data_IF_981477252031
#
_entry.id   IF_981477252031
#
_cell.length_a   1.000
_cell.length_b   1.000
_cell.length_c   1.000
_cell.angle_alpha   90.00
_cell.angle_beta   90.00
_cell.angle_gamma   90.00
#
_symmetry.space_group_name_H-M   'P 1'
#
loop_
_entity.id
_entity.type
_entity.pdbx_description
1 polymer ?
#
# COMPACT_ATOMS: atom_id res chain seq x y z
N UNK A 1 3.54 -5.27 -3.44
CA UNK A 1 4.11 -4.01 -3.71
C UNK A 1 2.88 -3.47 -4.47
N UNK A 2 2.86 -2.15 -3.89
CA UNK A 2 1.37 -1.60 -4.53
C UNK A 2 1.97 0.13 -5.00
N UNK A 3 2.69 0.45 -4.86
CA UNK A 3 3.52 1.75 -5.57
C UNK A 3 5.13 1.46 -5.34
N UNK A 4 6.05 1.99 -6.54
CA UNK A 4 7.25 2.17 -6.27
C UNK A 4 8.28 2.45 -5.61
N UNK A 5 7.65 3.54 -4.83
CA UNK A 5 8.23 4.63 -3.83
C UNK A 5 8.33 3.61 -2.62
N UNK A 6 7.25 2.90 -2.24
CA UNK A 6 7.36 2.25 -0.92
C UNK A 6 7.93 0.99 -0.69
N UNK A 7 8.14 0.62 -2.04
CA UNK A 7 8.84 -1.17 -2.20
C UNK A 7 10.62 -0.98 -2.17
N UNK A 8 11.00 0.56 -2.75
CA UNK A 8 12.58 0.58 -2.61
C UNK A 8 13.37 0.65 -1.27
N UNK A 9 12.96 0.52 -0.31
CA UNK A 9 13.46 0.72 1.27
C UNK A 9 13.26 -1.20 1.19
N UNK A 10 12.06 -1.69 0.99
CA UNK A 10 12.26 -2.82 1.76
C UNK A 10 13.31 -3.90 0.54
N UNK A 11 12.87 -3.24 -0.76
CA UNK A 11 13.92 -4.49 -1.70
C UNK A 11 15.28 -4.12 -1.32
N UNK A 12 15.96 -3.27 -1.10
CA UNK A 12 17.13 -2.90 -0.94
C UNK A 12 17.39 -3.19 0.39
N UNK A 13 16.81 -3.80 1.20
CA UNK A 13 17.01 -4.66 2.46
C UNK A 13 17.33 -6.03 2.63
N UNK A 14 15.93 -6.44 2.00
CA UNK A 14 15.66 -7.94 1.25
C UNK A 14 17.04 -8.15 0.57
N UNK A 15 17.05 -7.42 -0.53
CA UNK A 15 17.99 -8.11 -1.86
C UNK A 15 18.98 -8.00 -1.24
N UNK A 16 20.17 -7.31 0.07
CA UNK A 16 20.86 -7.23 0.84
C UNK A 16 21.30 -8.68 1.40
N UNK A 17 20.15 -9.36 1.58
CA UNK A 17 20.30 -11.02 2.05
C UNK A 17 20.07 -11.94 0.78
N UNK A 18 20.43 -12.96 1.31
CA UNK A 18 20.70 -14.48 0.75
C UNK A 18 19.30 -14.76 -0.47
N UNK A 19 18.23 -14.07 -0.32
CA UNK A 19 17.22 -14.52 -1.05
C UNK A 19 16.81 -13.95 -2.50
N UNK A 20 16.67 -14.93 -3.08
CA UNK A 20 15.71 -14.86 -4.39
C UNK A 20 14.16 -13.92 -3.87
N UNK A 21 14.65 -12.78 -4.73
CA UNK A 21 13.01 -12.14 -4.33
C UNK A 21 12.11 -11.72 -5.52
N UNK A 22 11.07 -12.29 -5.72
CA UNK A 22 10.21 -11.69 -6.73
C UNK A 22 9.27 -10.44 -5.83
N UNK A 23 9.33 -9.48 -7.43
CA UNK A 23 7.96 -8.31 -6.57
C UNK A 23 6.75 -9.07 -6.80
N UNK A 24 5.42 -8.52 -6.58
CA UNK A 24 4.09 -9.31 -7.16
C UNK A 24 3.37 -7.40 -6.92
N UNK A 25 2.56 -6.98 -7.90
CA UNK A 25 2.19 -5.86 -8.18
C UNK A 25 0.71 -5.96 -8.34
N UNK A 26 -0.29 -5.67 -6.98
CA UNK A 26 -1.30 -5.97 -6.84
C UNK A 26 -2.12 -5.14 -5.40
N UNK A 27 -2.80 -4.06 -6.46
CA UNK A 27 -3.84 -3.36 -5.19
C UNK A 27 -5.32 -2.91 -5.85
N UNK A 28 -6.14 -3.84 -5.92
CA UNK A 28 -7.50 -2.90 -6.79
C UNK A 28 -8.24 -1.93 -5.83
N UNK A 29 -7.60 -1.46 -4.78
CA UNK A 29 -8.47 -0.80 -3.62
C UNK A 29 -7.69 0.72 -4.68
N UNK A 30 -7.12 1.06 -5.96
CA UNK A 30 -6.34 1.78 -6.72
C UNK A 30 -7.42 3.04 -7.21
N UNK A 31 -7.64 4.19 -6.69
CA UNK A 31 -8.49 5.12 -7.59
C UNK A 31 -7.67 6.61 -7.82
N UNK A 32 -8.31 7.03 -8.68
CA UNK A 32 -8.85 6.62 -10.57
C UNK A 32 -8.25 5.46 -10.95
N UNK A 33 -8.12 5.29 -12.01
CA UNK A 33 -7.61 4.57 -13.08
C UNK A 33 -6.76 4.88 -13.43
N UNK A 34 -6.56 6.46 -13.75
CA UNK A 34 -5.45 6.94 -13.89
C UNK A 34 -4.23 7.49 -12.95
N UNK A 35 -4.48 7.09 -11.27
CA UNK A 35 -3.44 6.86 -10.36
C UNK A 35 -3.08 5.36 -10.44
N UNK A 36 -3.70 4.22 -10.56
CA UNK A 36 -3.44 3.23 -11.26
C UNK A 36 -2.48 2.87 -12.09
N UNK A 37 -2.29 3.59 -13.26
CA UNK A 37 -1.66 3.15 -14.32
C UNK A 37 0.00 3.93 -14.24
N UNK A 38 -0.36 5.10 -13.20
CA UNK A 38 0.78 5.87 -12.80
C UNK A 38 1.94 5.26 -12.28
N UNK A 39 1.20 4.11 -10.86
CA UNK A 39 1.96 3.37 -9.72
C UNK A 39 2.51 2.30 -10.75
N UNK A 40 1.64 1.50 -11.82
CA UNK A 40 2.00 0.53 -12.64
C UNK A 40 3.21 0.83 -13.03
N UNK A 41 3.04 2.20 -14.07
CA UNK A 41 4.52 2.58 -14.79
C UNK A 41 5.49 2.64 -13.37
N UNK A 42 5.09 3.59 -12.29
CA UNK A 42 6.78 3.51 -11.51
C UNK A 42 6.86 1.88 -11.02
N UNK A 43 6.23 0.99 -10.97
CA UNK A 43 6.47 0.39 -10.30
C UNK A 43 7.34 -1.33 -11.72
N UNK A 44 7.18 -0.90 -12.70
CA UNK A 44 7.60 -0.88 -13.86
C UNK A 44 8.81 -0.50 -13.87
N UNK A 45 9.12 0.98 -13.79
CA UNK A 45 10.29 1.40 -13.61
C UNK A 45 11.32 1.06 -12.68
N UNK A 46 10.75 0.98 -11.48
CA UNK A 46 11.22 0.44 -10.03
C UNK A 46 11.81 -1.04 -10.60
N UNK A 47 11.37 -2.09 -11.08
CA UNK A 47 11.40 -3.24 -11.69
C UNK A 47 12.73 -3.37 -12.90
N UNK A 48 12.48 -2.42 -13.15
CA UNK A 48 14.24 -2.31 -14.51
C UNK A 48 15.07 -1.71 -13.46
N UNK A 49 14.75 -0.88 -13.02
CA UNK A 49 16.50 -0.14 -11.81
C UNK A 49 16.41 -1.20 -11.18
N UNK A 50 16.00 -1.89 -10.51
CA UNK A 50 16.55 -2.95 -9.69
C UNK A 50 16.69 -4.52 -9.98
N UNK A 51 16.49 -4.57 -11.67
CA UNK A 51 16.33 -5.83 -11.85
C UNK A 51 15.47 -7.19 -11.65
N UNK A 52 13.98 -6.61 -11.02
CA UNK A 52 13.46 -7.30 -10.10
C UNK A 52 12.61 -7.98 -10.91
N UNK A 53 12.48 -9.24 -11.00
CA UNK A 53 11.28 -10.03 -11.56
C UNK A 53 10.16 -9.19 -10.81
N UNK A 54 9.28 -9.33 -11.49
CA UNK A 54 7.80 -8.84 -10.86
C UNK A 54 6.61 -9.36 -11.44
N UNK A 55 5.51 -9.80 -11.00
CA UNK A 55 4.07 -10.65 -11.07
C UNK A 55 3.42 -9.03 -11.16
N UNK A 56 2.51 -9.14 -12.57
CA UNK A 56 1.86 -7.73 -12.50
C UNK A 56 0.98 -7.98 -12.73
N UNK A 57 -0.20 -7.86 -11.95
CA UNK A 57 -2.30 -7.94 -11.86
C UNK A 57 -1.83 -6.55 -12.46
N UNK A 58 -2.35 -6.23 -13.75
CA UNK A 58 -2.79 -5.32 -14.62
C UNK A 58 -4.25 -4.67 -14.72
N UNK A 59 -4.77 -5.56 -14.54
CA UNK A 59 -6.41 -5.76 -14.85
C UNK A 59 -6.77 -4.24 -14.23
N UNK A 60 -7.37 -3.15 -14.23
CA UNK A 60 -8.49 -2.47 -13.54
C UNK A 60 -9.66 -2.86 -12.77
N UNK A 61 -9.76 -3.75 -11.70
CA UNK A 61 -10.90 -4.20 -11.13
C UNK A 61 -11.36 -4.19 -9.57
N UNK A 62 -11.20 -2.19 -9.42
CA UNK A 62 -11.55 -2.04 -8.16
C UNK A 62 -13.48 -2.47 -7.68
N UNK A 63 -13.92 -2.96 -8.39
CA UNK A 63 -15.32 -3.58 -7.87
C UNK A 63 -14.76 -4.86 -7.17
N UNK A 64 -13.79 -6.00 -7.22
CA UNK A 64 -13.11 -6.32 -6.20
C UNK A 64 -13.33 -6.25 -5.10
N UNK A 65 -12.50 -4.94 -4.52
CA UNK A 65 -12.75 -3.82 -3.51
C UNK A 65 -14.33 -4.33 -2.68
N UNK A 66 -15.13 -3.45 -3.65
CA UNK A 66 -16.33 -3.16 -3.48
C UNK A 66 -16.98 -4.09 -3.08
N UNK A 67 -17.02 -5.42 -3.55
CA UNK A 67 -17.80 -6.42 -3.20
C UNK A 67 -17.40 -7.18 -2.11
N UNK A 68 -16.55 -6.91 -1.43
CA UNK A 68 -16.47 -7.27 -0.07
C UNK A 68 -16.58 -6.32 0.71
N UNK A 69 -17.10 -5.52 0.70
CA UNK A 69 -17.84 -4.00 1.77
C UNK A 69 -19.26 -3.85 1.10
N UNK A 70 -19.87 -4.85 0.78
CA UNK A 70 -21.26 -5.08 0.05
C UNK A 70 -21.82 -5.19 1.76
N UNK A 71 -23.15 -4.61 2.22
CA UNK A 71 -23.73 -4.52 3.31
C UNK A 71 -22.99 -3.05 4.23
N UNK A 72 -21.64 -2.74 4.09
CA UNK A 72 -21.79 -1.64 4.99
C UNK A 72 -22.06 -0.62 4.47
N UNK A 73 -22.31 0.57 5.34
CA UNK A 73 -22.98 1.68 4.96
C UNK A 73 -21.33 2.68 4.72
N UNK A 74 -21.36 2.55 3.51
CA UNK A 74 -20.21 3.50 2.37
C UNK A 74 -20.05 5.02 2.75
N UNK A 75 -21.04 5.43 3.08
CA UNK A 75 -21.10 6.88 4.19
C UNK A 75 -20.63 7.08 5.58
N UNK A 76 -20.16 6.04 5.94
CA UNK A 76 -20.01 6.13 7.18
C UNK A 76 -18.92 4.82 7.53
N UNK A 77 -18.20 4.14 6.44
CA UNK A 77 -17.25 3.08 6.43
C UNK A 77 -16.05 3.66 6.81
N UNK A 78 -15.52 3.07 8.47
CA UNK A 78 -14.27 3.35 9.18
C UNK A 78 -12.89 3.12 8.76
N UNK A 79 -12.22 3.61 8.78
CA UNK A 79 -10.51 3.11 8.22
C UNK A 79 -10.44 2.14 8.86
N UNK A 80 -11.17 1.48 10.13
CA UNK A 80 -10.42 0.43 10.76
C UNK A 80 -10.90 -1.13 10.14
N UNK A 81 -12.34 -0.75 9.30
CA UNK A 81 -12.94 -1.93 8.87
C UNK A 81 -12.24 -1.72 6.95
N UNK A 82 -12.23 -0.85 6.44
CA UNK A 82 -11.94 -0.60 5.13
C UNK A 82 -10.04 -1.10 4.88
N UNK A 83 -9.59 -0.45 5.77
CA UNK A 83 -8.26 -0.30 5.32
C UNK A 83 -8.23 -1.96 5.61
N UNK A 84 -8.38 -2.46 7.06
CA UNK A 84 -8.20 -3.61 7.12
C UNK A 84 -8.72 -4.85 6.22
N UNK A 85 -10.04 -4.50 5.59
CA UNK A 85 -10.28 -4.78 4.09
C UNK A 85 -9.40 -5.10 2.84
N UNK A 86 -8.22 -4.01 3.25
CA UNK A 86 -7.56 -3.77 1.50
C UNK A 86 -6.42 -4.45 2.16
N UNK A 87 -5.98 -4.34 3.22
CA UNK A 87 -4.72 -5.09 3.59
C UNK A 87 -5.23 -6.76 3.42
N UNK A 88 -5.82 -7.18 3.94
CA UNK A 88 -6.55 -9.12 3.49
C UNK A 88 -6.62 -8.91 2.39
N UNK A 89 -7.19 -8.45 1.25
CA UNK A 89 -7.00 -8.29 0.06
C UNK A 89 -5.48 -8.68 -0.52
N UNK A 90 -4.55 -7.65 -0.31
CA UNK A 90 -3.49 -7.69 -1.22
C UNK A 90 -2.99 -8.46 -0.22
N UNK A 91 -2.67 -9.12 1.15
CA UNK A 91 -1.61 -10.25 1.87
C UNK A 91 -1.87 -11.41 1.41
N UNK A 92 -3.60 -11.95 1.07
CA UNK A 92 -3.82 -13.28 0.76
C UNK A 92 -3.53 -13.42 -0.57
N UNK A 93 -3.76 -12.05 -1.65
CA UNK A 93 -3.06 -12.67 -3.04
C UNK A 93 -1.59 -12.71 -3.31
N UNK A 94 -1.26 -11.90 -2.48
CA UNK A 94 0.64 -12.42 -2.20
C UNK A 94 1.04 -13.48 -1.60
N UNK A 95 0.26 -13.88 -0.40
CA UNK A 95 0.55 -15.41 -0.38
C UNK A 95 0.05 -16.26 -1.16
N UNK A 96 -0.98 -16.26 -1.70
CA UNK A 96 -1.62 -17.37 -2.58
C UNK A 96 -0.52 -17.25 -3.80
N UNK A 97 -0.21 -16.23 -4.37
CA UNK A 97 0.79 -16.36 -5.11
C UNK A 97 2.03 -16.74 -5.54
N UNK A 98 2.88 -16.88 -3.87
CA UNK A 98 3.77 -17.13 -3.26
C UNK A 98 3.88 -18.60 -3.39
N UNK A 99 2.75 -19.22 -2.45
CA UNK A 99 2.61 -20.64 -2.68
C UNK A 99 2.33 -21.54 -4.23
N UNK A 100 1.75 -20.90 -5.14
CA UNK A 100 1.57 -21.21 -6.44
C UNK A 100 3.65 -21.08 -7.21
N UNK A 101 3.93 -20.17 -6.62
CA UNK A 101 5.04 -20.05 -7.48
C UNK A 101 6.20 -20.90 -6.33
N UNK A 102 6.14 -21.43 -5.31
CA UNK A 102 7.34 -22.55 -4.42
C UNK A 102 7.44 -21.75 -3.89
N UNK A 103 7.38 -20.10 -3.06
CA UNK A 103 8.24 -19.19 -2.53
C UNK A 103 8.16 -20.00 -1.07
N UNK A 104 8.99 -19.71 -0.50
CA UNK A 104 9.05 -20.48 1.19
C UNK A 104 8.58 -19.15 1.85
N UNK A 105 8.56 -18.23 0.79
CA UNK A 105 8.34 -16.65 2.54
C UNK A 105 7.46 -15.85 1.36
N UNK A 106 6.84 -14.79 1.94
CA UNK A 106 6.13 -13.52 1.55
C UNK A 106 5.90 -12.27 2.56
N UNK A 107 6.33 -11.50 2.27
CA UNK A 107 6.21 -9.87 2.79
C UNK A 107 5.47 -8.93 2.08
N UNK A 108 5.54 -7.50 2.46
CA UNK A 108 5.09 -6.74 1.62
C UNK A 108 5.34 -5.01 1.94
N UNK A 109 5.61 -4.34 0.93
CA UNK A 109 5.84 -2.59 1.55
C UNK A 109 4.86 -1.84 1.95
N UNK A 110 3.88 -2.83 2.54
CA UNK A 110 2.58 -2.20 3.62
C UNK A 110 3.37 -1.86 4.51
N UNK A 111 4.73 -2.64 5.05
CA UNK A 111 5.29 -2.61 6.37
C UNK A 111 6.38 -1.26 6.50
N UNK A 112 6.12 -0.46 5.46
CA UNK A 112 7.28 0.54 5.18
C UNK A 112 6.43 2.16 5.46
N UNK A 113 5.08 1.89 5.56
CA UNK A 113 4.20 3.64 5.80
C UNK A 113 4.13 3.40 6.95
N UNK A 114 4.76 5.10 7.33
CA UNK A 114 4.23 5.37 8.68
C UNK A 114 3.20 6.22 8.95
N UNK A 115 2.54 5.89 7.81
CA UNK A 115 0.76 6.55 7.85
C UNK A 115 -0.16 5.47 8.12
N UNK A 116 -0.07 3.92 7.96
CA UNK A 116 -1.31 2.78 7.86
C UNK A 116 -0.83 2.34 9.32
N UNK A 117 -2.07 1.55 9.41
CA UNK A 117 -2.34 0.38 10.50
C UNK A 117 -1.34 -0.25 10.55
N UNK A 118 0.05 -0.50 11.78
CA UNK A 118 0.81 -1.54 11.05
C UNK A 118 0.51 -2.89 11.90
N UNK A 119 -0.12 -2.93 12.85
CA UNK A 119 -0.38 -3.99 13.55
C UNK A 119 -1.79 -4.68 12.99
N UNK A 120 -2.81 -3.82 12.18
CA UNK A 120 -3.43 -4.50 11.41
C UNK A 120 -3.11 -5.07 10.30
N UNK A 121 -1.79 -4.70 9.75
CA UNK A 121 -0.97 -5.06 8.36
C UNK A 121 -0.53 -6.81 8.91
N UNK A 122 0.65 -6.54 10.05
CA UNK A 122 0.97 -7.77 10.26
C UNK A 122 -0.51 -9.17 10.66
N UNK A 123 -1.25 -8.65 11.70
CA UNK A 123 -2.26 -9.33 11.61
C UNK A 123 -2.68 -10.03 10.31
N UNK A 124 -3.29 -9.17 9.42
CA UNK A 124 -3.85 -9.90 7.98
C UNK A 124 -2.93 -10.58 7.36
N UNK A 125 -1.41 -10.57 7.87
CA UNK A 125 -0.14 -11.48 7.16
C UNK A 125 -0.06 -12.82 7.51
N UNK A 126 -0.23 -12.79 9.04
CA UNK A 126 -0.26 -14.06 9.75
C UNK A 126 -1.39 -14.72 9.70
N UNK A 127 -3.09 -14.04 9.17
CA UNK A 127 -3.71 -15.18 9.05
C UNK A 127 -3.42 -15.39 7.54
N UNK A 128 -2.96 -14.63 6.36
CA UNK A 128 -2.51 -14.72 4.93
C UNK A 128 -1.97 -16.08 5.16
N UNK A 129 -0.70 -16.23 6.02
CA UNK A 129 0.50 -17.26 5.94
C UNK A 129 -0.01 -18.44 6.54
N UNK A 130 -1.02 -18.18 7.74
CA UNK A 130 -2.19 -19.42 8.44
C UNK A 130 -2.61 -20.10 6.96
N UNK A 131 -3.00 -19.00 6.29
CA UNK A 131 -4.54 -19.64 5.17
C UNK A 131 -3.33 -20.87 4.01
N UNK A 132 -2.75 -19.73 3.56
CA UNK A 132 -1.64 -20.22 2.99
C UNK A 132 -0.70 -21.61 2.97
N UNK A 133 -0.17 -21.37 3.81
CA UNK A 133 0.85 -22.34 3.99
C UNK A 133 2.63 -21.81 4.21
N UNK A 134 2.05 -20.27 3.25
CA UNK A 134 3.73 -19.78 3.40
C UNK A 134 3.75 -18.71 4.44
N UNK A 135 5.39 -18.95 4.46
CA UNK A 135 5.33 -17.91 5.84
C UNK A 135 5.41 -17.00 5.70
N UNK A 136 5.35 -15.77 6.55
CA UNK A 136 5.41 -14.45 6.77
C UNK A 136 6.96 -13.96 7.05
N UNK A 137 7.68 -13.40 6.32
CA UNK A 137 8.85 -12.53 6.80
C UNK A 137 7.97 -11.22 7.12
N UNK A 138 8.68 -10.81 8.41
CA UNK A 138 8.11 -9.59 9.48
C UNK A 138 9.73 -8.91 9.15
N UNK A 139 9.22 -7.55 9.06
CA UNK A 139 10.47 -6.96 9.16
C UNK A 139 9.63 -4.97 9.26
N UNK A 140 9.87 -3.97 10.09
CA UNK A 140 10.08 -3.26 10.63
C UNK A 140 10.37 -1.80 9.54
N UNK A 141 9.98 -1.59 8.29
CA UNK A 141 10.94 -0.98 7.17
C UNK A 141 10.33 0.51 7.71
N UNK A 142 9.31 0.86 8.23
CA UNK A 142 9.84 2.38 8.94
C UNK A 142 10.60 2.86 8.85
N UNK A 143 11.99 2.40 9.86
CA UNK A 143 13.14 2.84 9.84
C UNK A 143 13.65 3.71 8.86
N UNK A 144 13.60 2.65 7.52
CA UNK A 144 13.66 3.35 6.40
C UNK A 144 12.98 4.33 5.51
N UNK A 145 12.54 5.18 6.03
CA UNK A 145 10.98 5.68 5.95
C UNK A 145 12.20 7.32 4.72
N UNK A 146 12.84 7.58 5.67
CA UNK A 146 13.47 8.83 5.06
C UNK A 146 14.38 8.49 3.93
N UNK A 147 15.06 7.32 4.15
CA UNK A 147 15.92 7.12 2.86
C UNK A 147 14.97 6.36 1.91
N UNK A 148 14.33 6.21 1.55
CA UNK A 148 12.42 5.89 0.84
C UNK A 148 12.26 6.58 0.00
N UNK A 149 12.22 7.86 0.94
CA UNK A 149 11.95 9.16 0.23
C UNK A 149 13.12 9.80 -0.45
N UNK A 150 14.56 10.03 -0.24
CA UNK A 150 15.48 10.11 -0.90
C UNK A 150 15.89 9.34 -2.22
N UNK A 151 16.07 7.74 -2.28
CA UNK A 151 15.90 7.20 -3.02
C UNK A 151 14.63 7.15 -4.60
N UNK A 152 13.54 7.63 -4.18
CA UNK A 152 12.32 7.56 -4.45
C UNK A 152 12.63 9.02 -5.88
N UNK A 153 13.41 10.12 -5.01
CA UNK A 153 13.46 11.38 -5.73
C UNK A 153 14.95 10.90 -6.87
N UNK A 154 15.79 10.62 -6.33
CA UNK A 154 17.11 10.57 -7.05
C UNK A 154 16.32 9.12 -8.31
N UNK A 155 15.63 7.98 -7.99
CA UNK A 155 15.24 7.40 -9.32
C UNK A 155 14.01 8.02 -10.09
N UNK A 156 13.61 9.07 -10.06
CA UNK A 156 12.54 9.77 -10.58
C UNK A 156 11.24 9.30 -10.72
N UNK A 157 11.03 8.28 -9.33
CA UNK A 157 10.06 7.66 -9.40
C UNK A 157 8.61 8.43 -9.14
N UNK A 158 7.28 8.13 -9.71
CA UNK A 158 5.83 8.60 -9.27
C UNK A 158 5.57 8.69 -8.01
N UNK A 159 5.48 9.77 -7.19
CA UNK A 159 5.19 9.31 -5.80
C UNK A 159 3.82 10.33 -5.64
N UNK A 160 2.72 9.08 -5.18
CA UNK A 160 1.66 9.46 -4.78
C UNK A 160 1.47 10.48 -3.52
N UNK A 161 0.32 11.25 -3.30
CA UNK A 161 0.10 12.20 -2.09
C UNK A 161 -1.09 11.64 -1.28
N UNK A 162 -1.15 10.16 -1.12
CA UNK A 162 -2.30 9.82 -0.43
C UNK A 162 -2.23 8.02 -0.70
N UNK A 163 -3.14 7.16 0.36
CA UNK A 163 -3.14 5.46 -0.24
C UNK A 163 -2.92 5.20 -1.32
N UNK A 164 -4.20 5.41 -2.08
CA UNK A 164 -4.68 5.40 -3.33
C UNK A 164 -6.39 4.67 -3.27
N UNK A 165 -6.85 5.06 -2.46
CA UNK A 165 -8.16 4.52 -1.99
C UNK A 165 -9.07 5.82 -2.27
N UNK A 166 -10.33 5.83 -2.57
CA UNK A 166 -10.73 7.12 -3.03
C UNK A 166 -11.53 7.68 -1.32
N UNK A 167 -11.22 7.10 -0.18
CA UNK A 167 -11.53 7.42 0.59
C UNK A 167 -10.36 8.09 1.40
N UNK A 168 -9.10 8.02 1.20
CA UNK A 168 -8.12 8.57 1.46
C UNK A 168 -8.33 10.16 0.41
N UNK A 169 -7.99 9.60 -0.80
CA UNK A 169 -8.74 11.15 -1.87
C UNK A 169 -9.40 11.91 -1.22
N UNK A 170 -10.44 11.52 -0.76
CA UNK A 170 -10.94 12.38 -0.32
C UNK A 170 -10.87 13.19 1.13
N UNK A 171 -10.47 12.70 2.10
CA UNK A 171 -9.56 13.16 3.12
C UNK A 171 -8.57 14.05 2.80
N UNK A 172 -7.61 13.98 1.93
CA UNK A 172 -6.82 14.94 1.33
C UNK A 172 -7.57 16.00 0.19
N UNK A 173 -8.89 15.94 0.46
CA UNK A 173 -9.59 16.97 -0.75
C UNK A 173 -9.33 16.83 -2.22
N UNK A 174 -8.13 16.40 -2.54
CA UNK A 174 -8.42 15.31 -3.84
C UNK A 174 -9.83 15.31 -4.42
N UNK A 175 -10.86 14.56 -3.86
CA UNK A 175 -11.72 14.68 -4.74
C UNK A 175 -12.71 15.72 -6.12
N UNK A 176 -12.15 16.89 -5.69
CA UNK A 176 -12.67 18.13 -6.05
C UNK A 176 -12.18 19.72 -6.31
N UNK A 177 -11.35 19.99 -6.83
CA UNK A 177 -11.28 21.27 -6.76
C UNK A 177 -11.39 22.97 -5.89
N UNK A 178 -13.14 22.46 -5.89
CA UNK A 178 -13.98 23.32 -4.75
C UNK A 178 -13.42 22.77 -3.37
N UNK A 179 -13.57 21.80 -2.89
CA UNK A 179 -13.48 21.02 -1.63
C UNK A 179 -12.48 21.78 -1.22
N UNK A 180 -10.77 21.71 -1.87
CA UNK A 180 -9.69 21.00 -1.01
C UNK A 180 -9.49 22.74 -0.38
N UNK A 181 -9.76 24.08 -0.38
CA UNK A 181 -9.48 25.08 0.46
C UNK A 181 -10.50 24.43 2.09
N UNK A 182 -11.60 23.83 1.75
CA UNK A 182 -12.29 23.79 3.11
C UNK A 182 -12.02 22.35 3.75
N UNK A 183 -11.38 21.16 3.10
CA UNK A 183 -10.39 20.51 3.59
C UNK A 183 -9.29 20.79 4.53
N UNK A 184 -8.94 21.84 3.79
CA UNK A 184 -7.26 21.95 4.37
C UNK A 184 -7.85 22.80 5.49
N UNK A 185 -8.57 23.72 5.76
CA UNK A 185 -8.73 24.39 6.81
C UNK A 185 -9.43 23.46 8.25
N UNK A 186 -10.68 22.65 7.78
CA UNK A 186 -10.49 21.68 8.49
C UNK A 186 -9.97 21.36 9.50
N UNK A 187 -8.69 20.09 8.56
CA UNK A 187 -7.45 19.73 8.94
C UNK A 187 -6.42 20.59 9.65
N UNK A 188 -6.65 21.90 9.38
CA UNK A 188 -5.64 22.70 10.35
C UNK A 188 -6.42 23.07 11.53
N UNK A 189 -7.69 23.08 12.08
CA UNK A 189 -8.63 23.37 13.03
C UNK A 189 -8.30 22.26 13.27
N UNK A 190 -8.74 20.90 13.10
CA UNK A 190 -8.65 19.63 14.00
C UNK A 190 -7.06 19.65 14.87
N UNK A 191 -6.03 19.83 14.11
CA UNK A 191 -4.37 19.61 14.29
C UNK A 191 -4.29 20.80 15.27
N UNK A 192 -4.94 21.75 14.88
CA UNK A 192 -5.00 22.67 16.50
C UNK A 192 -5.76 22.65 17.48
N UNK A 193 -7.06 21.85 17.75
CA UNK A 193 -7.30 21.11 18.28
C UNK A 193 -6.43 19.78 19.38
N UNK A 194 -5.98 19.25 18.38
CA UNK A 194 -5.44 18.17 18.90
C UNK A 194 -3.83 18.17 19.72
N UNK A 195 -3.19 19.86 19.31
CA UNK A 195 -1.90 20.34 19.95
C UNK A 195 -2.84 20.98 21.33
N UNK A 196 -4.01 21.35 21.59
CA UNK A 196 -4.31 22.10 23.15
C UNK A 196 -4.12 21.21 24.25
N UNK A 197 -3.69 22.18 25.24
CA UNK A 197 -3.80 20.76 26.64
C UNK A 197 -5.36 20.56 27.10
N UNK A 198 -5.33 19.54 27.32
CA UNK A 198 -6.68 19.18 27.86
C UNK A 198 -6.54 20.21 29.32
#
# INVERSE_FOLDING_TARGET
MCCGPCSIYPLKRILKGRYEVHGLFYNPNIHPRKEFMKRLEATRKLASLMELPVIFYEDYEPESYFTGLAGTDKKSLPPEVRCTHCYRLRLQKTAEAAKAGGFEYFSSSLLYSTFQNHEQIIEEAKEAAQRSGVKFFYEDFREGWQAGIEASKEMELFRQNYCGCIFSKGERGLLSPRNKKEVKDRIKAERKKAKLPR
#
